data_IF_493369172349
#
_entry.id   IF_493369172349
#
_cell.length_a   1.000
_cell.length_b   1.000
_cell.length_c   1.000
_cell.angle_alpha   90.00
_cell.angle_beta   90.00
_cell.angle_gamma   90.00
#
_symmetry.space_group_name_H-M   'P 1'
#
loop_
_entity.id
_entity.type
_entity.pdbx_description
1 polymer ?
#
# COMPACT_ATOMS: atom_id res chain seq x y z
N UNK A 1 -4.24 7.11 -11.69
CA UNK A 1 -3.55 8.47 -11.41
C UNK A 1 -2.59 9.28 -11.34
N UNK A 2 -1.89 8.71 -10.62
CA UNK A 2 -0.38 8.80 -10.16
C UNK A 2 0.92 7.91 -10.97
N UNK A 3 0.51 7.39 -12.17
CA UNK A 3 1.16 6.47 -12.35
C UNK A 3 2.41 7.11 -13.07
N UNK A 4 2.50 8.18 -13.64
CA UNK A 4 3.58 8.86 -14.51
C UNK A 4 4.42 9.17 -13.44
N UNK A 5 4.39 9.27 -12.08
CA UNK A 5 5.63 9.59 -11.19
C UNK A 5 6.76 8.23 -11.16
N UNK A 6 6.01 6.80 -11.47
CA UNK A 6 6.68 5.93 -11.93
C UNK A 6 7.42 5.71 -13.30
N UNK A 7 8.71 5.56 -13.43
CA UNK A 7 9.14 5.26 -14.30
C UNK A 7 11.07 5.28 -14.45
N UNK A 8 10.93 4.57 -15.32
CA UNK A 8 12.84 4.60 -15.51
C UNK A 8 13.02 3.11 -14.60
N UNK A 9 14.13 2.79 -14.19
CA UNK A 9 14.36 1.25 -13.48
C UNK A 9 13.46 1.53 -12.09
N UNK A 10 12.22 0.91 -12.21
CA UNK A 10 11.31 1.09 -10.90
C UNK A 10 12.33 -0.65 -9.98
N UNK A 11 11.59 -0.21 -8.88
CA UNK A 11 12.30 -1.30 -7.70
C UNK A 11 10.74 -1.08 -7.29
N UNK A 12 9.94 -2.76 -7.12
CA UNK A 12 8.78 -2.89 -6.26
C UNK A 12 9.19 -3.43 -5.11
N UNK A 13 9.24 -2.45 -4.30
CA UNK A 13 9.36 -3.42 -2.60
C UNK A 13 8.45 -3.90 -1.77
N UNK A 14 8.44 -5.28 -1.69
CA UNK A 14 7.47 -6.21 -1.28
C UNK A 14 6.85 -6.54 -1.93
N UNK A 15 6.95 -7.17 -3.03
CA UNK A 15 6.26 -7.07 -4.91
C UNK A 15 4.77 -8.05 -4.29
N UNK A 16 5.26 -9.21 -3.29
CA UNK A 16 4.37 -10.27 -3.72
C UNK A 16 4.52 -10.70 -4.78
N UNK A 17 3.51 -11.12 -5.81
CA UNK A 17 3.34 -11.91 -7.22
C UNK A 17 3.76 -10.60 -8.19
N UNK A 18 4.24 -9.29 -7.78
CA UNK A 18 4.58 -8.64 -8.47
C UNK A 18 3.63 -8.19 -9.75
N UNK A 19 2.57 -8.67 -10.36
CA UNK A 19 2.17 -8.34 -11.60
C UNK A 19 1.18 -6.96 -11.24
N UNK A 20 0.41 -6.92 -10.01
CA UNK A 20 -1.06 -6.11 -10.22
C UNK A 20 -0.47 -5.18 -10.89
N UNK A 21 0.45 -3.84 -10.37
CA UNK A 21 0.95 -2.64 -10.94
C UNK A 21 1.32 -2.79 -12.03
N UNK A 22 2.61 -3.71 -12.33
CA UNK A 22 3.22 -3.17 -13.29
C UNK A 22 2.86 -3.07 -14.71
N UNK A 23 1.77 -3.29 -15.16
CA UNK A 23 0.61 -2.59 -16.23
C UNK A 23 0.63 -1.37 -16.19
N UNK A 24 0.27 -0.45 -15.46
CA UNK A 24 -0.11 0.97 -15.11
C UNK A 24 1.38 1.96 -15.13
N UNK A 25 2.75 1.12 -15.44
CA UNK A 25 3.84 1.69 -15.16
C UNK A 25 4.65 1.79 -16.59
N UNK A 26 5.81 3.08 -17.17
CA UNK A 26 6.36 3.32 -18.44
C UNK A 26 7.72 3.07 -17.72
N UNK A 27 8.16 1.85 -17.63
CA UNK A 27 9.57 1.59 -17.22
C UNK A 27 10.44 1.15 -18.16
N UNK A 28 11.74 1.24 -18.18
CA UNK A 28 12.96 0.37 -18.72
C UNK A 28 13.45 -0.68 -18.29
N UNK A 29 13.16 -0.69 -17.03
CA UNK A 29 13.67 -2.00 -16.02
C UNK A 29 12.33 -2.04 -15.04
N UNK A 30 11.98 -3.51 -14.88
CA UNK A 30 11.14 -3.50 -13.40
C UNK A 30 11.40 -4.48 -12.53
N UNK A 31 11.96 -4.24 -11.11
CA UNK A 31 13.00 -5.46 -10.52
C UNK A 31 11.91 -5.68 -9.15
N UNK A 32 11.23 -6.73 -9.07
CA UNK A 32 10.81 -7.05 -7.89
C UNK A 32 11.49 -7.68 -6.17
N UNK A 33 11.45 -6.90 -5.42
CA UNK A 33 12.44 -7.63 -4.19
C UNK A 33 10.81 -7.66 -3.15
N UNK A 34 11.10 -9.19 -2.69
CA UNK A 34 10.23 -9.41 -1.76
C UNK A 34 11.21 -10.48 -1.03
N UNK A 35 10.98 -11.24 0.31
CA UNK A 35 11.41 -11.29 1.24
C UNK A 35 11.03 -13.23 1.24
N UNK A 36 9.78 -13.35 0.78
CA UNK A 36 9.07 -14.59 0.35
C UNK A 36 9.14 -15.06 -1.09
N UNK A 37 10.35 -16.07 -1.27
CA UNK A 37 10.73 -16.76 -2.46
C UNK A 37 9.87 -17.49 -3.20
N UNK A 38 8.37 -17.66 -2.73
CA UNK A 38 7.61 -18.24 -3.29
C UNK A 38 6.81 -17.35 -4.27
N UNK A 39 6.94 -16.11 -3.94
CA UNK A 39 6.08 -14.88 -4.91
C UNK A 39 7.06 -14.94 -6.33
N UNK A 40 8.27 -15.43 -6.64
CA UNK A 40 8.97 -15.58 -7.06
C UNK A 40 9.36 -14.15 -7.91
N UNK A 41 10.08 -13.39 -6.81
CA UNK A 41 10.55 -12.03 -6.86
C UNK A 41 12.39 -12.02 -7.90
N UNK A 42 12.27 -11.24 -8.86
CA UNK A 42 14.13 -11.31 -8.98
C UNK A 42 15.24 -11.42 -7.59
N UNK A 43 14.77 -10.74 -6.86
CA UNK A 43 15.46 -10.56 -5.79
C UNK A 43 14.91 -10.68 -3.82
N UNK A 44 15.51 -11.90 -3.62
CA UNK A 44 15.25 -12.40 -2.73
C UNK A 44 15.44 -11.66 -1.63
N UNK A 45 15.25 -10.88 -0.70
CA UNK A 45 15.55 -9.85 -0.10
C UNK A 45 14.73 -9.33 1.12
N UNK A 46 14.98 -8.64 2.28
CA UNK A 46 14.22 -7.57 3.10
C UNK A 46 14.36 -6.41 2.41
N UNK A 47 13.11 -5.57 2.65
CA UNK A 47 13.01 -4.18 2.75
C UNK A 47 14.10 -3.61 3.58
N UNK A 48 14.32 -4.19 4.57
CA UNK A 48 15.01 -3.29 5.73
C UNK A 48 16.36 -3.23 5.56
N UNK A 49 16.79 -4.44 4.49
CA UNK A 49 18.66 -4.21 3.89
C UNK A 49 18.25 -4.93 2.61
N UNK A 50 17.85 -3.71 1.25
CA UNK A 50 17.80 -4.16 0.30
C UNK A 50 19.07 -3.77 -0.55
N UNK A 51 19.33 -5.01 -1.12
CA UNK A 51 20.39 -5.71 -1.86
C UNK A 51 20.74 -4.75 -3.13
N UNK A 52 20.71 -3.99 -3.38
CA UNK A 52 20.93 -2.73 -4.57
C UNK A 52 21.85 -1.89 -3.90
N UNK A 53 22.73 -1.44 -4.47
CA UNK A 53 23.59 -0.13 -4.33
C UNK A 53 22.88 1.52 -3.97
N UNK A 54 23.54 1.91 -3.95
CA UNK A 54 23.23 3.92 -3.56
C UNK A 54 22.92 4.41 -5.09
N UNK A 55 21.49 5.32 -4.81
CA UNK A 55 21.02 5.84 -5.96
C UNK A 55 21.05 5.09 -7.27
N UNK A 56 20.51 3.68 -7.60
CA UNK A 56 20.79 3.13 -8.11
C UNK A 56 19.23 2.71 -9.43
N UNK A 57 18.14 3.26 -8.52
CA UNK A 57 16.66 2.78 -9.08
C UNK A 57 16.04 4.15 -8.94
N UNK A 58 15.48 4.13 -10.41
CA UNK A 58 15.15 5.59 -10.97
C UNK A 58 13.31 6.02 -9.96
N UNK A 59 12.71 5.11 -9.47
CA UNK A 59 11.61 5.04 -8.94
C UNK A 59 11.60 3.84 -7.67
N UNK A 60 10.52 3.97 -6.98
CA UNK A 60 10.60 2.78 -6.23
C UNK A 60 8.47 3.20 -5.90
N UNK A 61 8.42 1.64 -6.17
CA UNK A 61 6.66 1.42 -5.56
C UNK A 61 7.00 0.79 -4.10
N UNK A 62 5.66 0.75 -3.29
CA UNK A 62 6.10 0.15 -2.21
C UNK A 62 4.67 0.03 -1.60
N UNK A 63 3.53 -1.49 -1.38
CA UNK A 63 2.39 -1.43 -1.61
C UNK A 63 1.64 -2.28 -0.22
N UNK A 64 1.30 -1.78 1.03
CA UNK A 64 1.12 -2.56 1.87
C UNK A 64 2.48 -3.68 2.64
N UNK A 65 3.29 -2.57 2.57
CA UNK A 65 4.54 -3.81 3.08
C UNK A 65 5.18 -3.05 4.37
N UNK A 66 5.07 -1.28 4.58
CA UNK A 66 5.24 -1.04 6.10
C UNK A 66 4.50 -1.35 6.80
N UNK A 67 3.51 -1.79 6.75
CA UNK A 67 2.30 -2.37 8.32
C UNK A 67 3.16 -3.73 8.81
N UNK A 68 4.06 -4.65 7.83
CA UNK A 68 4.73 -5.74 8.10
C UNK A 68 5.85 -5.81 8.40
N UNK A 69 6.48 -4.83 8.54
CA UNK A 69 8.05 -4.66 8.93
C UNK A 69 7.86 -4.27 10.79
N UNK A 70 8.93 -4.75 10.98
CA UNK A 70 9.24 -4.23 13.09
C UNK A 70 9.76 -3.02 12.83
N UNK A 71 10.71 -2.22 11.82
CA UNK A 71 10.99 -1.32 12.05
C UNK A 71 10.72 -0.45 10.48
N UNK A 72 9.79 0.42 9.84
CA UNK A 72 9.26 0.74 9.05
C UNK A 72 10.32 2.40 8.39
N UNK A 73 10.46 2.38 9.81
CA UNK A 73 11.80 4.21 9.22
C UNK A 73 13.10 3.33 9.04
N UNK A 74 13.48 2.40 9.06
CA UNK A 74 14.70 1.51 8.48
C UNK A 74 14.01 1.41 7.46
N UNK A 75 13.48 0.68 6.86
CA UNK A 75 12.56 0.82 5.41
C UNK A 75 12.48 1.65 4.68
N UNK A 76 12.17 2.90 5.35
CA UNK A 76 12.12 4.17 4.47
C UNK A 76 13.68 4.49 4.53
N UNK A 77 14.22 4.72 4.94
CA UNK A 77 16.26 4.99 4.94
C UNK A 77 16.06 4.29 4.02
N UNK A 78 16.35 3.08 3.80
CA UNK A 78 16.69 1.98 2.33
C UNK A 78 15.88 1.97 1.02
N UNK A 79 15.01 2.63 1.17
CA UNK A 79 13.92 3.42 0.14
C UNK A 79 15.05 4.93 -0.35
N UNK A 80 14.95 5.61 0.40
CA UNK A 80 15.78 7.02 0.24
C UNK A 80 17.54 6.39 -0.11
N UNK A 81 17.87 5.34 0.18
CA UNK A 81 19.10 5.26 0.08
C UNK A 81 19.44 4.76 -1.47
N UNK A 82 18.97 3.53 -1.59
CA UNK A 82 18.40 3.12 -2.76
C UNK A 82 18.34 4.41 -4.12
N UNK A 83 17.28 4.84 -3.80
CA UNK A 83 16.60 6.03 -4.62
C UNK A 83 17.92 7.22 -5.14
N UNK A 84 17.48 7.41 -6.73
CA UNK A 84 18.67 8.36 -7.36
C UNK A 84 18.06 9.91 -6.68
N UNK A 85 18.88 10.53 -6.65
CA UNK A 85 18.72 12.00 -6.33
C UNK A 85 16.95 12.61 -7.24
N UNK A 86 16.41 13.37 -7.00
CA UNK A 86 14.74 13.44 -7.81
C UNK A 86 13.98 12.31 -8.25
N UNK A 87 14.38 11.39 -7.59
CA UNK A 87 14.10 10.09 -7.99
C UNK A 87 12.44 9.95 -7.54
N UNK A 88 11.54 9.04 -7.70
CA UNK A 88 10.30 9.56 -6.64
C UNK A 88 9.75 7.88 -5.77
N UNK A 89 8.92 7.88 -5.07
CA UNK A 89 8.75 7.09 -3.97
C UNK A 89 7.05 6.91 -4.23
N UNK A 90 6.43 5.72 -4.41
CA UNK A 90 4.97 5.96 -4.26
C UNK A 90 4.94 4.56 -2.98
N UNK A 91 4.27 5.10 -1.76
CA UNK A 91 3.63 3.97 -0.67
C UNK A 91 2.46 3.89 -0.58
N UNK A 92 1.90 2.68 -0.06
CA UNK A 92 0.36 2.17 -0.14
C UNK A 92 0.48 2.13 1.07
N UNK A 93 -0.29 2.31 2.45
CA UNK A 93 -0.19 1.41 3.80
C UNK A 93 -1.89 1.82 4.23
N UNK A 94 -2.23 0.74 5.16
CA UNK A 94 -3.30 0.97 5.85
C UNK A 94 -3.28 2.08 6.97
N UNK A 95 -5.07 2.22 7.13
CA UNK A 95 -4.93 3.02 7.96
C UNK A 95 -5.82 2.05 9.27
N UNK A 96 -7.16 1.76 8.37
CA UNK A 96 -8.40 0.83 9.06
C UNK A 96 -8.48 -0.46 8.48
N UNK A 97 -7.76 -1.24 8.67
CA UNK A 97 -7.65 -2.56 8.40
C UNK A 97 -8.05 -4.10 9.68
N UNK A 98 -8.55 -4.78 9.69
CA UNK A 98 -8.11 -5.97 10.97
C UNK A 98 -6.94 -6.85 10.38
N UNK A 99 -6.78 -6.92 11.49
CA UNK A 99 -5.10 -8.27 11.44
C UNK A 99 -5.55 -8.85 10.18
N UNK A 100 -4.09 -9.23 10.03
CA UNK A 100 -3.94 -9.65 8.69
C UNK A 100 -2.65 -10.15 8.35
N UNK A 101 -2.23 -11.08 7.72
CA UNK A 101 -0.87 -12.20 7.69
C UNK A 101 0.40 -12.29 8.97
N UNK A 102 -0.87 -12.69 10.01
CA UNK A 102 -0.33 -12.43 11.04
C UNK A 102 0.89 -14.27 11.72
N UNK A 103 1.97 -13.87 12.30
CA UNK A 103 2.01 -12.87 13.38
C UNK A 103 2.80 -11.53 12.98
N UNK A 104 3.16 -11.01 11.08
CA UNK A 104 3.73 -10.19 10.95
C UNK A 104 2.88 -9.18 10.42
N UNK A 105 1.96 -8.55 11.46
CA UNK A 105 0.96 -7.46 11.11
C UNK A 105 1.43 -6.41 12.37
N UNK A 106 2.01 -5.76 12.57
CA UNK A 106 2.48 -4.67 13.29
C UNK A 106 2.12 -3.11 13.58
N UNK A 107 1.93 -2.27 12.56
CA UNK A 107 1.27 -0.85 12.56
C UNK A 107 0.38 -0.75 11.86
N UNK A 108 -0.56 0.23 12.35
CA UNK A 108 -1.43 1.01 11.17
C UNK A 108 -0.95 2.84 11.03
N UNK A 109 -1.24 3.10 10.32
CA UNK A 109 -0.49 4.44 9.94
C UNK A 109 -1.43 5.69 10.05
N UNK A 110 -1.28 6.93 10.55
CA UNK A 110 -2.07 7.80 10.58
C UNK A 110 -1.82 8.68 9.74
N UNK A 111 -1.64 9.55 8.94
CA UNK A 111 -1.48 10.47 8.10
C UNK A 111 -0.19 11.51 9.02
N UNK A 112 0.10 11.65 10.27
CA UNK A 112 1.01 12.62 10.80
C UNK A 112 1.98 11.29 11.06
N UNK A 113 1.73 10.49 11.15
CA UNK A 113 2.60 9.47 11.56
C UNK A 113 3.28 9.10 10.25
N UNK A 114 2.82 9.02 9.48
CA UNK A 114 3.77 9.20 8.01
C UNK A 114 4.70 9.80 7.68
N UNK A 115 3.82 11.10 7.86
CA UNK A 115 4.66 12.93 7.93
C UNK A 115 5.88 12.66 8.30
N UNK A 116 6.17 12.04 9.72
CA UNK A 116 6.81 12.17 10.61
C UNK A 116 8.07 10.84 10.16
N UNK A 117 8.00 9.47 10.31
CA UNK A 117 8.74 8.76 9.13
C UNK A 117 9.24 9.25 8.06
N UNK A 118 8.77 9.52 7.12
CA UNK A 118 9.67 10.13 5.70
C UNK A 118 9.92 11.59 5.78
N UNK A 119 10.01 12.55 6.31
CA UNK A 119 10.52 13.63 7.21
C UNK A 119 11.85 13.27 7.51
N UNK A 120 11.77 12.43 8.45
CA UNK A 120 13.20 12.08 9.05
C UNK A 120 13.87 11.62 8.35
N UNK A 121 13.85 11.08 7.24
CA UNK A 121 14.83 10.25 6.43
C UNK A 121 15.06 11.39 4.95
N UNK A 122 14.40 12.84 5.23
CA UNK A 122 15.17 13.83 4.03
C UNK A 122 14.28 13.84 2.66
N UNK A 123 12.64 12.63 2.83
CA UNK A 123 12.36 13.33 2.11
C UNK A 123 11.49 13.94 1.48
N UNK A 124 11.30 14.52 0.22
CA UNK A 124 10.10 15.69 0.28
C UNK A 124 9.09 14.90 0.35
N UNK A 125 8.22 15.63 1.06
CA UNK A 125 6.38 14.84 0.71
C UNK A 125 6.23 15.81 -0.45
N UNK A 126 5.64 15.21 -1.52
CA UNK A 126 4.80 15.59 -2.99
C UNK A 126 3.32 15.63 -2.39
N UNK A 127 2.75 14.36 -1.66
CA UNK A 127 1.27 14.31 -1.35
C UNK A 127 0.93 13.21 -0.95
N UNK A 128 0.37 13.45 0.11
CA UNK A 128 -0.40 12.73 0.87
C UNK A 128 -1.92 12.42 0.74
N UNK A 129 -2.63 10.93 0.28
CA UNK A 129 -3.50 11.29 -0.26
C UNK A 129 -4.30 10.34 0.31
N UNK A 130 -5.54 10.72 0.70
CA UNK A 130 -7.04 9.40 1.59
C UNK A 130 -7.44 8.39 -0.14
N UNK A 131 -7.33 7.65 1.15
CA UNK A 131 -7.52 6.50 0.26
C UNK A 131 -9.25 5.47 1.20
N UNK A 132 -10.12 6.11 0.39
CA UNK A 132 -11.68 6.03 0.46
C UNK A 132 -11.49 6.93 2.03
N UNK A 133 -13.23 7.02 2.08
CA UNK A 133 -13.59 7.55 3.70
C UNK A 133 -13.93 7.09 4.60
N UNK A 134 -14.67 8.02 5.71
CA UNK A 134 -15.91 6.67 6.02
C UNK A 134 -16.36 5.78 5.76
N UNK A 135 -17.38 6.26 4.49
CA UNK A 135 -18.23 5.21 4.34
C UNK A 135 -17.83 4.00 3.45
N UNK A 136 -16.80 4.13 2.98
CA UNK A 136 -15.42 2.90 2.82
C UNK A 136 -15.61 2.23 3.80
N UNK A 137 -14.69 2.96 4.49
CA UNK A 137 -14.29 2.15 5.55
C UNK A 137 -15.20 1.29 6.55
N UNK A 138 -16.21 1.75 6.65
CA UNK A 138 -17.15 1.31 7.76
C UNK A 138 -17.29 0.11 6.67
N UNK A 139 -17.93 -0.11 6.26
CA UNK A 139 -18.18 -0.88 4.74
C UNK A 139 -17.00 -2.03 4.29
N UNK A 140 -16.17 -1.67 4.44
CA UNK A 140 -15.04 -2.56 4.28
C UNK A 140 -14.97 -3.59 5.96
N UNK A 141 -15.28 -2.87 6.93
CA UNK A 141 -14.96 -3.40 8.01
C UNK A 141 -16.14 -4.52 8.18
N UNK A 142 -17.17 -3.99 8.07
CA UNK A 142 -18.53 -4.67 7.97
C UNK A 142 -18.28 -6.42 6.76
N UNK A 143 -17.72 -5.79 5.61
CA UNK A 143 -17.66 -6.75 4.91
C UNK A 143 -16.71 -7.89 5.22
N UNK A 144 -15.63 -7.66 5.77
CA UNK A 144 -14.46 -8.09 6.37
C UNK A 144 -14.69 -9.24 7.64
N UNK A 145 -15.38 -8.21 8.00
CA UNK A 145 -16.29 -9.25 9.88
C UNK A 145 -17.00 -10.40 9.37
N UNK A 146 -17.90 -10.01 8.18
CA UNK A 146 -19.18 -11.14 7.68
C UNK A 146 -18.46 -11.91 7.07
N UNK A 147 -17.50 -12.01 5.99
CA UNK A 147 -16.15 -12.47 5.25
C UNK A 147 -16.06 -14.41 6.16
N UNK A 148 -15.05 -13.31 7.44
CA UNK A 148 -14.81 -14.47 8.17
C UNK A 148 -15.74 -15.13 9.08
N UNK A 149 -16.92 -14.47 9.72
CA UNK A 149 -17.79 -14.80 10.44
C UNK A 149 -18.42 -16.09 9.73
N UNK A 150 -18.84 -15.76 8.68
CA UNK A 150 -19.27 -16.78 8.19
C UNK A 150 -18.80 -17.76 6.77
N UNK A 151 -17.32 -17.57 7.23
CA UNK A 151 -16.58 -18.36 6.60
C UNK A 151 -16.91 -18.25 5.01
N UNK A 152 -17.36 -16.90 4.54
CA UNK A 152 -17.59 -17.03 3.24
C UNK A 152 -16.27 -17.28 2.14
N UNK A 153 -15.26 -17.58 2.50
CA UNK A 153 -13.94 -17.47 1.46
C UNK A 153 -13.69 -19.14 1.37
N UNK A 154 -14.44 -20.04 2.15
CA UNK A 154 -14.57 -20.99 2.37
C UNK A 154 -15.70 -22.11 1.95
N UNK A 155 -16.55 -21.56 1.95
CA UNK A 155 -17.87 -21.98 1.43
C UNK A 155 -18.14 -21.21 0.04
N UNK A 156 -18.07 -21.99 -0.88
CA UNK A 156 -18.43 -21.50 -1.97
C UNK A 156 -19.56 -20.66 -2.73
N UNK A 157 -20.55 -21.48 -2.28
CA UNK A 157 -22.08 -21.52 -2.38
C UNK A 157 -22.35 -20.00 -1.23
N UNK A 158 -22.25 -20.05 -0.48
CA UNK A 158 -22.70 -18.53 0.35
C UNK A 158 -21.73 -17.49 -0.25
N UNK A 159 -20.28 -17.64 -0.37
CA UNK A 159 -19.51 -16.40 -1.49
C UNK A 159 -20.73 -16.10 -2.58
N UNK A 160 -21.35 -17.23 -3.25
CA UNK A 160 -22.46 -16.69 -4.72
C UNK A 160 -22.94 -16.19 -4.39
N UNK A 161 -23.60 -16.52 -3.01
CA UNK A 161 -25.28 -15.46 -2.92
C UNK A 161 -24.70 -14.17 -2.25
N UNK A 162 -23.82 -13.86 -1.18
CA UNK A 162 -23.22 -12.82 -0.49
C UNK A 162 -22.77 -11.78 -1.59
N UNK A 163 -21.89 -12.52 -2.80
CA UNK A 163 -21.45 -11.16 -3.57
C UNK A 163 -21.80 -10.36 -4.15
N UNK A 164 -23.23 -10.05 -4.47
CA UNK A 164 -23.91 -8.99 -5.02
C UNK A 164 -23.99 -7.94 -4.53
N UNK A 165 -24.37 -8.92 -2.93
CA UNK A 165 -24.95 -7.84 -1.90
C UNK A 165 -23.51 -7.14 -1.41
N UNK A 166 -22.28 -7.44 -1.05
CA UNK A 166 -20.82 -7.11 -0.62
C UNK A 166 -20.48 -5.84 -2.07
N UNK A 167 -20.69 -6.08 -3.48
CA UNK A 167 -20.26 -5.31 -4.58
C UNK A 167 -21.26 -4.26 -4.33
N UNK A 168 -22.63 -4.48 -4.00
CA UNK A 168 -23.77 -3.25 -4.10
C UNK A 168 -23.30 -2.44 -2.76
N UNK A 169 -23.12 -3.19 -1.64
CA UNK A 169 -22.54 -2.10 -0.69
C UNK A 169 -21.03 -1.57 -0.81
N UNK A 170 -20.26 -2.20 -1.75
CA UNK A 170 -18.77 -1.15 -1.60
C UNK A 170 -19.42 0.02 -2.65
N UNK A 171 -20.00 -0.55 -3.87
CA UNK A 171 -20.38 0.58 -5.10
C UNK A 171 -20.91 1.76 -4.41
N UNK A 172 -21.87 1.75 -3.23
CA UNK A 172 -22.71 3.01 -2.58
C UNK A 172 -21.81 3.26 -1.78
N UNK A 173 -20.97 2.90 -0.96
CA UNK A 173 -19.79 3.28 -0.06
C UNK A 173 -19.11 4.03 -0.95
N UNK A 174 -18.40 4.06 -1.62
CA UNK A 174 -17.26 4.87 -3.17
C UNK A 174 -18.49 5.90 -2.86
N UNK A 175 -19.51 5.79 -3.07
CA UNK A 175 -20.11 7.15 -3.82
C UNK A 175 -20.52 7.94 -2.79
N UNK A 176 -21.20 7.24 -1.61
CA UNK A 176 -21.55 8.53 -0.82
C UNK A 176 -20.03 8.86 0.04
N UNK A 177 -18.74 8.23 -0.44
CA UNK A 177 -17.60 9.18 0.14
C UNK A 177 -17.38 10.29 -1.02
N UNK A 178 -17.44 9.71 -2.35
CA UNK A 178 -17.16 10.74 -3.54
C UNK A 178 -18.62 12.06 -3.38
N UNK A 179 -19.36 12.20 -2.55
CA UNK A 179 -20.67 12.95 -2.30
C UNK A 179 -20.28 13.91 -0.87
N UNK A 180 -20.05 12.76 -0.02
CA UNK A 180 -19.66 13.58 0.94
C UNK A 180 -18.15 13.85 1.63
N UNK A 181 -18.05 15.45 1.03
CA UNK A 181 -16.55 16.12 1.25
C UNK A 181 -16.38 16.61 2.57
N UNK A 182 -17.04 16.24 3.75
CA UNK A 182 -16.71 16.96 5.03
C UNK A 182 -15.72 16.51 5.71
N UNK A 183 -15.35 17.37 6.64
CA UNK A 183 -13.93 16.66 7.62
C UNK A 183 -14.04 15.67 8.29
N UNK A 184 -15.47 15.01 8.51
CA UNK A 184 -15.73 14.42 9.57
C UNK A 184 -15.56 12.91 8.94
N UNK A 185 -16.17 13.07 7.06
CA UNK A 185 -15.61 11.80 6.58
C UNK A 185 -13.99 11.51 5.62
N UNK A 186 -13.72 12.61 6.21
CA UNK A 186 -12.13 12.70 5.79
C UNK A 186 -11.18 12.32 6.71
N UNK A 187 -11.80 12.24 8.28
CA UNK A 187 -11.21 11.88 9.46
C UNK A 187 -10.67 10.01 9.31
N UNK A 188 -11.49 9.78 8.86
CA UNK A 188 -11.47 8.09 8.39
C UNK A 188 -11.26 7.64 7.08
N UNK A 189 -9.93 7.21 7.27
CA UNK A 189 -9.32 6.70 6.07
C UNK A 189 -9.30 4.94 6.10
N UNK A 190 -9.34 4.54 5.02
CA UNK A 190 -9.07 2.59 4.71
C UNK A 190 -7.59 2.80 4.93
N UNK A 191 -6.75 3.50 4.15
CA UNK A 191 -5.30 3.81 4.16
C UNK A 191 -5.03 5.36 3.27
N UNK A 192 -3.81 5.23 3.36
CA UNK A 192 -2.77 6.49 2.71
C UNK A 192 -2.16 5.94 1.75
N UNK A 193 -2.17 7.09 0.47
CA UNK A 193 -1.17 7.03 -0.31
C UNK A 193 -0.37 8.23 -0.37
N UNK A 194 1.06 7.83 -0.20
CA UNK A 194 1.89 9.06 0.15
C UNK A 194 3.02 9.04 -1.30
N UNK A 195 3.38 9.92 -1.79
CA UNK A 195 4.22 10.09 -2.67
C UNK A 195 5.20 11.15 -2.19
N UNK A 196 6.37 10.88 -2.39
CA UNK A 196 7.70 11.24 -1.96
C UNK A 196 8.92 11.62 -3.18
N UNK A 197 9.57 12.62 -2.69
CA UNK A 197 10.74 12.77 -3.80
C UNK A 197 12.34 12.99 -3.12
N UNK A 198 13.20 11.60 -3.54
CA UNK A 198 14.51 12.35 -3.08
C UNK A 198 15.24 13.23 -3.28
#
# INVERSE_FOLDING_TARGET
>A
KHAHYIKGIVLDAGSGDGERYKKFFNFSKYIKLDINKNNNPDIVGSVLNIPLGDSSVDSIISTQVLEHVKNPAKAVSEFYRVLKPRGYCIVTIPQMNELHEEPNDYFRFTKYGLEEIFNNVYFKIILIDQRGGYWSANVQIQIRYAIDLFRLNKIRILRWIFQPFIWLNGMLAILFDYFDRSRANRKHAIGWLIIVQK
#
